data_IF_219801573468
#
_entry.id   IF_219801573468
#
_cell.length_a   1.000
_cell.length_b   1.000
_cell.length_c   1.000
_cell.angle_alpha   90.00
_cell.angle_beta   90.00
_cell.angle_gamma   90.00
#
_symmetry.space_group_name_H-M   'P 1'
#
loop_
_entity.id
_entity.type
_entity.pdbx_description
1 polymer ?
#
# COMPACT_ATOMS: atom_id res chain seq x y z
N UNK A 1 73.47 -30.98 -7.11
CA UNK A 1 73.21 -30.18 -5.44
C UNK A 1 71.50 -30.33 -5.17
N UNK A 2 71.29 -31.20 -4.16
CA UNK A 2 70.11 -32.44 -4.24
C UNK A 2 68.83 -32.03 -3.62
N UNK A 3 67.58 -32.04 -4.41
CA UNK A 3 66.43 -31.79 -4.27
C UNK A 3 66.06 -32.21 -2.88
N UNK A 4 66.60 -32.88 -1.74
CA UNK A 4 66.38 -33.36 -0.81
C UNK A 4 66.28 -32.82 0.70
N UNK A 5 67.32 -31.51 0.25
CA UNK A 5 67.43 -30.51 1.45
C UNK A 5 66.63 -29.45 1.53
N UNK A 6 65.68 -29.31 0.72
CA UNK A 6 64.78 -28.08 0.54
C UNK A 6 63.49 -28.80 1.73
N UNK A 7 63.02 -30.07 1.51
CA UNK A 7 62.15 -31.02 2.03
C UNK A 7 62.30 -31.17 3.84
N UNK A 8 63.13 -31.05 4.10
CA UNK A 8 63.47 -31.24 5.57
C UNK A 8 62.84 -30.04 6.28
N UNK A 9 62.82 -28.60 5.83
CA UNK A 9 62.48 -27.27 6.83
C UNK A 9 61.35 -26.98 6.63
N UNK A 10 60.56 -27.87 5.62
CA UNK A 10 59.16 -27.69 5.73
C UNK A 10 57.87 -28.74 6.80
N UNK A 11 58.54 -29.92 7.25
CA UNK A 11 58.08 -30.57 8.12
C UNK A 11 58.06 -30.70 9.35
N UNK A 12 58.05 -29.52 9.81
CA UNK A 12 58.77 -29.62 11.63
C UNK A 12 57.82 -28.54 12.60
N UNK A 13 56.88 -27.54 12.07
CA UNK A 13 55.70 -26.66 12.20
C UNK A 13 54.13 -27.92 12.64
N UNK A 14 53.67 -28.58 13.04
CA UNK A 14 52.91 -28.99 14.16
C UNK A 14 51.43 -29.40 13.06
N UNK A 15 51.00 -30.25 12.80
CA UNK A 15 50.03 -30.85 13.06
C UNK A 15 49.68 -30.89 14.37
N UNK A 16 49.25 -30.03 15.33
CA UNK A 16 48.50 -29.51 16.34
C UNK A 16 47.98 -28.62 16.56
N UNK A 17 46.67 -28.47 16.02
CA UNK A 17 45.57 -27.74 17.01
C UNK A 17 46.12 -26.53 17.90
N UNK A 18 45.90 -25.43 17.70
CA UNK A 18 46.12 -24.72 18.65
C UNK A 18 45.44 -23.30 17.79
N UNK A 19 44.24 -22.76 18.27
CA UNK A 19 43.32 -21.27 18.10
C UNK A 19 44.12 -20.49 17.78
N UNK A 20 43.48 -19.23 16.86
CA UNK A 20 43.61 -18.17 16.56
C UNK A 20 44.59 -17.77 15.51
N UNK A 21 44.14 -18.27 14.59
CA UNK A 21 44.00 -17.28 13.16
C UNK A 21 42.77 -16.85 12.79
N UNK A 22 42.04 -15.92 13.27
CA UNK A 22 41.06 -15.06 12.56
C UNK A 22 42.06 -14.08 11.97
N UNK A 23 42.02 -14.16 10.23
CA UNK A 23 42.58 -13.53 9.58
C UNK A 23 41.23 -13.50 8.48
N UNK A 24 40.86 -12.61 7.79
CA UNK A 24 39.95 -12.51 6.80
C UNK A 24 38.55 -12.11 6.73
N UNK A 25 38.23 -11.35 6.87
CA UNK A 25 36.88 -10.22 6.69
C UNK A 25 35.71 -11.17 7.44
N UNK A 26 35.37 -10.73 7.89
CA UNK A 26 33.88 -11.59 8.45
C UNK A 26 32.56 -10.35 7.44
N UNK A 27 32.52 -11.64 6.75
CA UNK A 27 31.59 -11.20 6.11
C UNK A 27 30.09 -10.54 6.88
N UNK A 28 29.83 -9.49 7.25
CA UNK A 28 28.83 -9.48 7.67
C UNK A 28 28.08 -9.09 6.28
N UNK A 29 27.39 -9.76 6.35
CA UNK A 29 25.86 -9.80 5.47
C UNK A 29 24.92 -8.62 6.33
N UNK A 30 25.39 -7.94 5.59
CA UNK A 30 24.55 -6.77 6.08
C UNK A 30 23.00 -6.69 5.77
N UNK A 31 22.57 -7.50 6.10
CA UNK A 31 20.73 -7.89 6.16
C UNK A 31 20.43 -6.43 6.43
N UNK A 32 20.53 -5.04 5.69
CA UNK A 32 20.21 -3.96 5.52
C UNK A 32 18.74 -4.48 5.37
N UNK A 33 17.88 -4.31 6.61
CA UNK A 33 16.40 -3.86 6.97
C UNK A 33 16.03 -2.75 5.94
N UNK A 34 16.13 -2.77 5.13
CA UNK A 34 15.75 -1.52 4.10
C UNK A 34 14.26 -1.28 5.14
N UNK A 35 14.29 -0.20 5.33
CA UNK A 35 12.52 0.44 5.65
C UNK A 35 11.83 0.72 4.69
N UNK A 36 10.86 0.18 4.55
CA UNK A 36 10.17 0.71 3.05
C UNK A 36 9.87 2.41 3.57
N UNK A 37 10.48 3.18 2.73
CA UNK A 37 9.75 4.34 2.23
C UNK A 37 8.82 4.81 1.71
N UNK A 38 7.95 5.34 2.82
CA UNK A 38 6.48 5.49 1.94
C UNK A 38 6.34 6.71 2.01
N UNK A 39 5.47 7.38 1.30
CA UNK A 39 5.23 8.83 1.08
C UNK A 39 3.67 9.14 1.70
N UNK A 40 3.75 10.38 2.42
CA UNK A 40 2.25 10.31 2.24
C UNK A 40 1.56 11.24 1.28
N UNK A 41 1.03 11.37 0.83
CA UNK A 41 0.33 12.21 -0.42
C UNK A 41 -0.95 12.30 0.01
N UNK A 42 -0.91 13.66 -0.31
CA UNK A 42 -2.86 14.17 -0.01
C UNK A 42 -3.06 14.42 -1.22
N UNK A 43 -4.12 13.63 -1.33
CA UNK A 43 -5.11 13.39 -2.77
C UNK A 43 -5.70 14.48 -3.69
N UNK A 44 -6.31 15.75 -2.80
CA UNK A 44 -6.74 16.83 -3.07
C UNK A 44 -8.34 16.61 -3.30
N UNK A 45 -9.02 16.79 -2.70
CA UNK A 45 -10.52 16.57 -2.62
C UNK A 45 -11.27 17.19 -2.15
N UNK A 46 -10.60 18.69 -2.15
CA UNK A 46 -11.30 20.05 -1.76
C UNK A 46 -11.59 19.84 -0.04
N UNK A 47 -12.78 20.32 0.34
CA UNK A 47 -13.25 20.82 1.65
C UNK A 47 -14.08 20.00 2.27
N UNK A 48 -14.60 18.65 1.57
CA UNK A 48 -15.50 17.90 1.91
C UNK A 48 -14.81 16.57 2.45
N UNK A 49 -15.02 15.71 3.59
CA UNK A 49 -14.71 15.03 3.96
C UNK A 49 -14.67 13.55 3.40
N UNK A 50 -13.72 13.19 2.93
CA UNK A 50 -13.20 11.85 1.98
C UNK A 50 -12.44 10.83 2.43
N UNK A 51 -13.01 9.77 2.13
CA UNK A 51 -12.55 8.24 2.63
C UNK A 51 -12.22 7.45 1.54
N UNK A 52 -10.35 7.19 1.32
CA UNK A 52 -9.90 6.62 0.35
C UNK A 52 -10.28 4.98 0.90
N UNK A 53 -10.93 4.05 -0.10
CA UNK A 53 -11.12 2.93 -0.21
C UNK A 53 -10.17 1.71 -0.66
N UNK A 54 -9.43 2.05 -1.97
CA UNK A 54 -8.70 1.12 -2.34
C UNK A 54 -7.98 1.82 -3.67
N UNK A 55 -7.01 1.21 -4.25
CA UNK A 55 -6.58 1.85 -4.92
C UNK A 55 -6.01 0.48 -6.15
N UNK A 56 -5.81 0.95 -7.50
CA UNK A 56 -5.08 0.15 -8.65
C UNK A 56 -4.09 -0.14 -8.82
N UNK A 57 -3.57 -1.07 -9.78
CA UNK A 57 -2.10 -1.10 -10.49
C UNK A 57 -2.39 -0.12 -11.54
N UNK A 58 -2.99 1.16 -12.15
CA UNK A 58 -3.70 2.35 -12.68
C UNK A 58 -3.12 3.66 -12.00
N UNK A 59 -2.89 3.52 -10.66
CA UNK A 59 -2.91 4.26 -9.64
C UNK A 59 -4.64 5.14 -9.65
N UNK A 60 -4.98 4.54 -10.45
CA UNK A 60 -6.74 4.86 -9.34
C UNK A 60 -7.18 4.75 -8.10
N UNK A 61 -7.44 6.05 -7.70
CA UNK A 61 -7.65 5.53 -6.18
C UNK A 61 -9.71 6.00 -6.07
N UNK A 62 -10.20 4.73 -5.60
CA UNK A 62 -11.56 4.69 -5.41
C UNK A 62 -11.99 5.63 -3.85
N UNK A 63 -13.03 6.70 -4.30
CA UNK A 63 -13.16 7.11 -2.30
C UNK A 63 -14.33 7.47 -2.55
N UNK A 64 -15.28 7.41 -1.33
CA UNK A 64 -16.17 8.04 -1.23
C UNK A 64 -16.63 9.45 0.07
N UNK A 65 -17.40 10.47 -0.77
CA UNK A 65 -17.37 11.75 0.49
C UNK A 65 -19.17 11.38 0.85
N UNK A 66 -19.02 12.35 2.06
CA UNK A 66 -20.06 12.62 2.48
C UNK A 66 -20.82 14.03 2.74
N UNK A 67 -21.79 14.12 1.74
CA UNK A 67 -21.83 16.15 1.70
C UNK A 67 -23.10 15.55 2.90
N UNK A 68 -22.97 16.51 3.75
CA UNK A 68 -23.96 17.47 4.54
C UNK A 68 -25.06 18.13 3.76
N UNK A 69 -26.57 17.53 3.77
CA UNK A 69 -27.23 18.77 3.04
C UNK A 69 -27.94 19.55 4.21
N UNK A 70 -27.25 21.18 3.41
CA UNK A 70 -26.88 21.79 4.93
C UNK A 70 -28.99 22.11 5.36
N UNK A 71 -29.14 22.73 6.51
CA UNK A 71 -30.21 22.53 7.18
C UNK A 71 -30.84 21.85 7.75
N UNK A 72 -30.78 21.16 8.98
CA UNK A 72 -30.99 21.47 10.36
C UNK A 72 -30.49 20.10 11.21
N UNK A 73 -30.11 20.85 12.29
CA UNK A 73 -29.06 19.64 13.02
C UNK A 73 -29.82 18.94 14.22
N UNK A 74 -31.04 18.49 13.50
CA UNK A 74 -32.03 17.54 14.55
C UNK A 74 -30.67 15.72 14.68
N UNK A 75 -30.24 16.08 15.87
CA UNK A 75 -29.53 14.68 16.22
C UNK A 75 -30.42 13.90 15.71
N UNK A 76 -29.88 12.95 14.83
CA UNK A 76 -30.56 11.61 14.32
C UNK A 76 -30.80 11.38 13.20
N UNK A 77 -30.93 12.34 12.30
CA UNK A 77 -31.63 12.25 10.80
C UNK A 77 -30.91 13.54 9.99
N UNK A 78 -30.00 13.36 9.89
CA UNK A 78 -29.64 14.04 8.42
C UNK A 78 -29.10 12.89 7.53
N UNK A 79 -29.86 13.57 5.86
CA UNK A 79 -29.76 13.23 4.92
C UNK A 79 -28.13 13.15 4.61
N UNK A 80 -27.74 11.88 4.85
CA UNK A 80 -25.75 12.10 4.14
C UNK A 80 -26.61 11.37 3.19
N UNK A 81 -26.25 12.63 2.07
CA UNK A 81 -25.49 12.37 0.75
C UNK A 81 -24.30 11.40 0.50
N UNK A 82 -24.24 10.56 0.77
CA UNK A 82 -22.42 9.56 0.16
C UNK A 82 -22.60 9.53 -1.14
N UNK A 83 -21.08 10.49 -1.95
CA UNK A 83 -21.30 9.96 -3.24
C UNK A 83 -19.58 8.91 -3.33
N UNK A 84 -19.66 8.52 -4.60
CA UNK A 84 -18.47 7.49 -4.92
C UNK A 84 -17.58 8.05 -5.92
N UNK A 85 -16.42 8.64 -6.11
CA UNK A 85 -15.76 8.81 -6.88
C UNK A 85 -14.47 8.13 -7.35
N UNK A 86 -13.73 7.88 -8.38
CA UNK A 86 -12.44 7.77 -9.03
C UNK A 86 -11.60 9.03 -9.06
N UNK A 87 -10.74 8.83 -8.68
CA UNK A 87 -9.75 9.69 -8.54
C UNK A 87 -8.32 8.64 -9.93
N UNK A 88 -8.20 9.77 -10.80
CA UNK A 88 -7.68 9.37 -11.61
C UNK A 88 -5.97 10.08 -11.35
N UNK A 89 -4.87 9.03 -11.98
CA UNK A 89 -3.23 9.50 -11.35
C UNK A 89 -3.01 10.52 -11.98
N UNK A 90 -3.87 11.50 -12.81
CA UNK A 90 -3.62 13.05 -12.99
C UNK A 90 -4.13 14.08 -12.12
N UNK A 91 -5.35 13.38 -11.09
CA UNK A 91 -5.66 14.33 -10.25
C UNK A 91 -7.54 14.69 -10.50
N UNK A 92 -7.87 14.01 -11.72
CA UNK A 92 -9.18 14.15 -12.37
C UNK A 92 -10.30 13.44 -11.58
N UNK A 93 -11.54 13.76 -10.74
CA UNK A 93 -12.49 13.28 -10.55
C UNK A 93 -13.48 12.55 -11.54
N UNK A 94 -13.43 11.10 -11.30
CA UNK A 94 -14.72 11.18 -12.24
C UNK A 94 -16.26 10.05 -10.77
N UNK A 95 -17.24 10.56 -10.51
CA UNK A 95 -18.03 10.27 -10.10
C UNK A 95 -18.62 9.13 -10.15
N UNK A 96 -18.99 7.67 -9.59
CA UNK A 96 -19.27 6.90 -9.54
C UNK A 96 -21.03 6.75 -9.53
N UNK A 97 -21.83 6.98 -10.62
CA UNK A 97 -23.05 7.09 -10.86
C UNK A 97 -23.70 5.79 -9.80
N UNK A 98 -24.90 6.22 -9.11
CA UNK A 98 -25.80 5.76 -8.09
C UNK A 98 -26.84 4.56 -8.96
N UNK A 99 -27.76 3.90 -7.91
CA UNK A 99 -28.82 2.74 -8.60
C UNK A 99 -29.99 4.21 -8.06
N UNK A 100 -29.94 5.78 -7.88
CA UNK A 100 -30.82 6.32 -7.90
C UNK A 100 -31.62 6.93 -6.29
N UNK A 101 -30.92 6.29 -5.15
CA UNK A 101 -30.72 6.49 -3.98
C UNK A 101 -29.87 7.74 -3.37
N UNK A 102 -29.93 7.90 -1.97
CA UNK A 102 -28.71 9.04 -1.15
C UNK A 102 -27.94 8.71 -1.16
N UNK A 103 -27.13 7.27 -1.43
CA UNK A 103 -25.88 6.83 -1.14
C UNK A 103 -25.27 5.64 -1.73
N UNK A 104 -24.26 5.71 -2.15
CA UNK A 104 -22.94 5.20 -2.83
C UNK A 104 -22.05 4.72 -1.94
N UNK A 105 -21.86 3.10 -1.46
CA UNK A 105 -20.81 3.02 -1.07
C UNK A 105 -19.64 1.95 -1.70
N UNK A 106 -18.45 2.42 -2.31
CA UNK A 106 -17.78 1.78 -3.46
C UNK A 106 -16.64 0.71 -2.57
N UNK A 107 -16.79 -0.30 -2.96
CA UNK A 107 -15.88 -1.55 -2.27
C UNK A 107 -14.49 -1.83 -2.60
N UNK A 108 -14.30 -1.77 -4.34
CA UNK A 108 -13.13 -2.28 -4.32
C UNK A 108 -13.07 -1.56 -6.20
N UNK A 109 -11.65 -1.60 -6.42
CA UNK A 109 -11.76 -1.29 -7.88
C UNK A 109 -10.23 -2.35 -8.84
N UNK A 110 -10.52 -2.67 -9.46
CA UNK A 110 -9.90 -3.90 -9.94
C UNK A 110 -9.15 -3.36 -11.12
N UNK A 111 -7.96 -3.78 -11.58
CA UNK A 111 -6.62 -3.41 -12.44
C UNK A 111 -7.32 -2.99 -13.69
N UNK A 112 -8.27 -2.77 -14.25
CA UNK A 112 -8.99 -2.56 -15.58
C UNK A 112 -9.64 -1.15 -15.17
N UNK A 113 -10.07 -0.93 -14.06
CA UNK A 113 -11.19 0.62 -13.41
C UNK A 113 -12.27 0.37 -13.21
N UNK A 114 -12.73 -1.33 -13.58
CA UNK A 114 -13.76 -1.73 -12.92
C UNK A 114 -13.75 -1.45 -11.67
N UNK A 115 -15.24 -0.71 -11.09
CA UNK A 115 -15.60 -0.60 -9.18
C UNK A 115 -16.99 -1.86 -8.70
N UNK A 116 -16.72 -2.54 -7.91
CA UNK A 116 -17.93 -3.25 -7.36
C UNK A 116 -18.30 -2.42 -5.69
N UNK A 117 -19.78 -2.63 -5.65
CA UNK A 117 -20.03 -1.78 -4.30
C UNK A 117 -21.16 -1.97 -4.22
N UNK A 118 -22.21 -1.37 -3.51
CA UNK A 118 -23.51 -1.42 -3.17
C UNK A 118 -23.99 0.12 -3.26
N UNK A 119 -25.23 0.29 -4.22
CA UNK A 119 -26.00 1.88 -3.98
C UNK A 119 -27.45 1.67 -2.99
N UNK A 120 -28.00 2.56 -2.96
CA UNK A 120 -29.41 2.93 -2.67
C UNK A 120 -30.07 3.12 -3.75
N UNK A 121 -31.36 2.23 -4.13
CA UNK A 121 -32.30 2.03 -5.00
C UNK A 121 -33.11 3.23 -4.61
N UNK A 122 -33.57 3.83 -5.80
CA UNK A 122 -34.96 4.72 -5.39
C UNK A 122 -36.35 4.15 -4.50
N UNK A 123 -36.63 2.65 -4.13
CA UNK A 123 -37.33 2.46 -2.81
C UNK A 123 -36.22 2.30 -1.77
N UNK A 124 -35.08 3.33 -1.45
CA UNK A 124 -34.38 3.24 -0.52
C UNK A 124 -33.69 1.93 0.02
N UNK A 125 -33.68 0.86 -0.72
CA UNK A 125 -32.75 -0.55 -0.21
C UNK A 125 -31.78 -0.27 -0.95
N UNK A 126 -30.35 -0.84 -0.07
CA UNK A 126 -29.03 -1.19 -0.56
C UNK A 126 -28.97 -2.17 -2.27
N UNK A 127 -28.26 -1.80 -3.16
CA UNK A 127 -28.11 -2.80 -4.30
C UNK A 127 -27.04 -3.02 -4.87
N UNK A 128 -26.49 -4.31 -4.88
CA UNK A 128 -24.72 -4.32 -5.23
C UNK A 128 -24.69 -4.04 -6.67
N UNK A 129 -23.75 -3.05 -7.14
CA UNK A 129 -22.81 -3.33 -8.75
C UNK A 129 -22.07 -3.59 -8.80
#
# INVERSE_FOLDING_TARGET
MNRNLLLAIVSFTAVAIGLALFVGTGFLVGLSIQSAQYRVTDLGFGETPTCAVSINDSGQILLWETRHVDHVITYGEQPMEMRAWVREPDGTLREIPGLGGKWVHPREINSQGAVIGEAETPDGKPHGF
#
